data_IF_826783803804
#
_entry.id   IF_826783803804
#
_cell.length_a   1.000
_cell.length_b   1.000
_cell.length_c   1.000
_cell.angle_alpha   90.00
_cell.angle_beta   90.00
_cell.angle_gamma   90.00
#
_symmetry.space_group_name_H-M   'P 1'
#
loop_
_entity.id
_entity.type
_entity.pdbx_description
1 polymer ?
#
# COMPACT_ATOMS: atom_id res chain seq x y z
N UNK A 1 -34.93 -11.79 -27.66
CA UNK A 1 -34.41 -12.85 -26.93
C UNK A 1 -33.10 -12.29 -26.59
N UNK A 2 -32.87 -10.82 -26.47
CA UNK A 2 -31.47 -9.87 -26.53
C UNK A 2 -31.76 -9.49 -25.33
N UNK A 3 -32.70 -9.19 -24.66
CA UNK A 3 -32.51 -7.99 -23.23
C UNK A 3 -32.17 -8.82 -21.77
N UNK A 4 -31.74 -10.11 -21.94
CA UNK A 4 -30.94 -10.70 -21.04
C UNK A 4 -29.53 -10.67 -21.30
N UNK A 5 -29.09 -10.50 -22.42
CA UNK A 5 -27.63 -10.16 -22.26
C UNK A 5 -27.10 -9.11 -22.14
N UNK A 6 -27.92 -7.65 -22.54
CA UNK A 6 -27.60 -6.63 -22.21
C UNK A 6 -27.73 -6.02 -21.03
N UNK A 7 -28.48 -6.96 -20.21
CA UNK A 7 -28.96 -6.44 -18.75
C UNK A 7 -27.53 -7.27 -18.03
N UNK A 8 -27.06 -8.07 -18.26
CA UNK A 8 -25.93 -9.15 -17.73
C UNK A 8 -24.40 -8.72 -17.85
N UNK A 9 -24.48 -7.80 -18.89
CA UNK A 9 -23.68 -6.41 -19.23
C UNK A 9 -23.22 -5.08 -18.48
N UNK A 10 -24.83 -5.07 -17.99
CA UNK A 10 -24.45 -3.84 -17.52
C UNK A 10 -24.35 -4.04 -16.40
N UNK A 11 -24.74 -5.27 -15.78
CA UNK A 11 -24.62 -5.60 -14.29
C UNK A 11 -23.00 -6.07 -14.08
N UNK A 12 -22.66 -6.66 -14.78
CA UNK A 12 -20.87 -7.01 -14.86
C UNK A 12 -20.07 -5.59 -15.05
N UNK A 13 -20.88 -4.43 -15.59
CA UNK A 13 -19.86 -2.84 -15.19
C UNK A 13 -20.15 -2.45 -14.15
N UNK A 14 -21.45 -2.26 -13.93
CA UNK A 14 -21.67 -2.22 -12.38
C UNK A 14 -20.94 -2.64 -11.58
N UNK A 15 -21.02 -3.92 -11.35
CA UNK A 15 -20.49 -4.91 -10.00
C UNK A 15 -18.33 -4.52 -10.32
N UNK A 16 -17.98 -4.30 -11.60
CA UNK A 16 -16.57 -4.10 -12.03
C UNK A 16 -16.00 -2.23 -11.57
N UNK A 17 -17.64 -1.33 -11.04
CA UNK A 17 -17.15 0.05 -10.71
C UNK A 17 -17.54 0.19 -8.81
N UNK A 18 -18.47 -0.97 -8.70
CA UNK A 18 -18.46 -1.36 -7.59
C UNK A 18 -16.91 -1.73 -6.58
N UNK A 19 -16.72 -3.05 -7.48
CA UNK A 19 -15.25 -4.05 -7.04
C UNK A 19 -14.12 -2.72 -6.82
N UNK A 20 -13.83 -2.11 -8.20
CA UNK A 20 -12.82 -0.59 -8.42
C UNK A 20 -12.91 0.42 -6.76
N UNK A 21 -14.11 0.89 -6.70
CA UNK A 21 -14.51 1.67 -5.26
C UNK A 21 -13.97 1.07 -3.94
N UNK A 22 -14.38 -0.62 -3.99
CA UNK A 22 -13.73 -0.89 -2.75
C UNK A 22 -12.44 -1.47 -2.64
N UNK A 23 -11.60 -1.45 -3.72
CA UNK A 23 -10.37 -1.37 -3.92
C UNK A 23 -9.20 -0.28 -3.59
N UNK A 24 -9.95 0.83 -3.87
CA UNK A 24 -9.71 2.18 -3.51
C UNK A 24 -9.88 2.55 -2.11
N UNK A 25 -11.27 2.68 -1.62
CA UNK A 25 -10.87 1.89 0.09
C UNK A 25 -10.40 1.38 0.76
N UNK A 26 -9.56 -0.13 0.51
CA UNK A 26 -9.06 -1.22 0.79
C UNK A 26 -7.39 -0.45 0.64
N UNK A 27 -7.36 0.53 -0.26
CA UNK A 27 -5.95 1.02 -0.38
C UNK A 27 -5.77 2.33 0.48
N UNK A 28 -6.90 2.86 0.66
CA UNK A 28 -6.99 4.42 1.65
C UNK A 28 -6.67 3.54 2.75
N UNK A 29 -7.15 2.53 3.68
CA UNK A 29 -7.03 1.59 4.70
C UNK A 29 -5.89 0.92 4.87
N UNK A 30 -4.97 0.71 4.00
CA UNK A 30 -3.79 -0.03 4.04
C UNK A 30 -2.88 1.10 4.66
N UNK A 31 -2.84 2.11 3.66
CA UNK A 31 -1.83 3.52 3.34
C UNK A 31 -1.91 3.96 4.86
N UNK A 32 -3.03 4.27 5.36
CA UNK A 32 -3.18 5.06 7.06
C UNK A 32 -2.85 3.48 7.71
N UNK A 33 -3.00 2.50 7.83
CA UNK A 33 -2.56 1.75 8.31
C UNK A 33 -0.68 1.89 8.06
N UNK A 34 -0.38 1.51 7.14
CA UNK A 34 1.31 1.87 6.64
C UNK A 34 1.76 2.94 7.76
N UNK A 35 1.08 4.49 7.81
CA UNK A 35 1.67 5.69 7.98
C UNK A 35 1.37 6.00 9.63
N UNK A 36 0.52 4.88 10.11
CA UNK A 36 0.27 4.56 11.60
C UNK A 36 1.78 3.83 11.97
N UNK A 37 1.89 2.54 11.17
CA UNK A 37 3.07 1.99 11.74
C UNK A 37 4.52 2.65 11.43
N UNK A 38 4.31 3.61 10.71
CA UNK A 38 5.94 4.34 10.56
C UNK A 38 6.13 5.47 11.42
N UNK A 39 4.56 6.26 12.27
CA UNK A 39 4.87 7.30 13.27
C UNK A 39 5.10 6.56 14.52
N UNK A 40 4.87 5.10 14.84
CA UNK A 40 5.03 4.49 15.50
C UNK A 40 6.38 3.95 16.24
N UNK A 41 7.02 3.48 14.82
CA UNK A 41 8.22 2.99 14.97
C UNK A 41 9.10 3.98 15.08
N UNK A 42 8.87 5.58 14.28
CA UNK A 42 9.61 6.53 14.98
C UNK A 42 9.64 7.22 16.13
N UNK A 43 8.60 6.85 17.05
CA UNK A 43 8.07 7.25 18.56
C UNK A 43 8.80 6.19 18.95
N UNK A 44 9.20 5.24 18.81
CA UNK A 44 10.06 4.20 19.25
C UNK A 44 11.66 4.26 19.24
N UNK A 45 11.82 4.35 18.04
CA UNK A 45 13.44 4.50 17.70
C UNK A 45 13.63 6.17 18.86
N UNK A 46 12.90 7.08 19.02
CA UNK A 46 12.83 8.29 19.35
C UNK A 46 13.22 8.01 21.22
N UNK A 47 11.91 7.16 21.38
CA UNK A 47 12.36 7.22 22.61
C UNK A 47 13.82 6.64 23.08
N UNK A 48 13.79 5.46 22.41
CA UNK A 48 15.29 4.98 22.73
C UNK A 48 16.72 5.46 22.45
N UNK A 49 16.25 6.46 21.90
CA UNK A 49 17.27 7.67 21.70
C UNK A 49 17.24 8.52 22.90
N UNK A 50 16.19 8.83 23.56
CA UNK A 50 16.07 9.83 24.36
C UNK A 50 16.10 9.46 26.02
N UNK A 51 16.19 8.03 26.22
CA UNK A 51 16.83 7.08 27.28
C UNK A 51 17.87 7.78 27.79
N UNK A 52 18.92 8.21 26.98
CA UNK A 52 19.47 8.38 27.73
C UNK A 52 20.45 9.11 28.50
N UNK A 53 20.06 8.57 29.66
CA UNK A 53 20.39 9.02 31.11
C UNK A 53 20.99 8.44 31.80
N UNK A 54 21.94 8.06 31.21
CA UNK A 54 23.16 6.88 31.71
C UNK A 54 24.66 6.64 31.05
N UNK A 55 25.31 6.94 32.01
CA UNK A 55 26.77 6.73 31.49
C UNK A 55 27.36 5.66 31.25
N UNK A 56 26.57 4.56 31.09
CA UNK A 56 26.97 3.14 30.32
C UNK A 56 25.88 3.02 29.27
N UNK A 57 26.13 3.80 28.13
CA UNK A 57 25.30 3.97 26.87
C UNK A 57 25.57 2.76 26.13
N UNK A 58 24.65 1.64 25.75
CA UNK A 58 24.18 0.76 25.14
C UNK A 58 24.61 0.55 23.85
N UNK A 59 25.37 1.07 23.56
CA UNK A 59 25.29 0.30 21.86
C UNK A 59 24.43 -0.24 21.45
N UNK A 60 23.69 -1.31 21.88
CA UNK A 60 23.04 -2.04 21.21
C UNK A 60 21.07 -0.84 21.09
N UNK A 61 21.02 -0.13 22.08
CA UNK A 61 19.96 0.98 21.65
C UNK A 61 20.16 1.87 20.54
N UNK A 62 21.00 2.10 20.59
CA UNK A 62 21.13 2.99 18.83
C UNK A 62 21.47 2.04 17.70
N UNK A 63 21.89 0.45 18.46
CA UNK A 63 21.59 -0.37 17.16
C UNK A 63 19.96 -0.99 16.56
N UNK A 64 19.35 -1.07 18.19
CA UNK A 64 17.81 -0.77 17.63
C UNK A 64 16.79 0.06 17.22
N UNK A 65 17.53 1.08 17.64
CA UNK A 65 16.84 2.79 16.74
C UNK A 65 16.93 2.93 15.32
N UNK A 66 18.50 2.37 15.11
CA UNK A 66 18.55 2.54 13.52
C UNK A 66 17.71 1.78 12.81
N UNK A 67 17.46 -0.34 13.10
CA UNK A 67 16.39 -0.67 12.54
C UNK A 67 15.15 -0.27 12.57
N UNK A 68 14.89 0.50 13.59
CA UNK A 68 13.26 1.06 13.95
C UNK A 68 13.41 1.99 13.16
N UNK A 69 14.09 3.07 12.69
CA UNK A 69 14.19 4.15 12.32
C UNK A 69 14.43 3.00 10.42
N UNK A 70 14.88 2.48 9.87
CA UNK A 70 14.85 1.90 8.54
C UNK A 70 13.11 1.42 8.31
N UNK A 71 12.80 0.60 9.34
CA UNK A 71 11.30 -0.01 9.36
C UNK A 71 11.04 1.02 8.61
N UNK A 72 10.70 2.17 9.70
CA UNK A 72 9.84 3.22 9.60
C UNK A 72 10.19 3.88 8.21
N UNK A 73 11.13 4.12 7.21
CA UNK A 73 11.67 4.84 6.35
C UNK A 73 10.29 3.66 5.20
N UNK A 74 11.06 2.57 5.52
CA UNK A 74 10.43 1.39 4.45
C UNK A 74 8.41 1.65 4.40
N UNK A 75 8.53 1.84 5.60
CA UNK A 75 6.79 2.04 5.51
C UNK A 75 6.27 3.32 5.64
N UNK A 76 7.21 4.21 5.78
CA UNK A 76 6.66 5.23 5.07
C UNK A 76 6.75 6.19 3.54
N UNK A 77 7.85 5.58 2.71
CA UNK A 77 8.01 5.11 1.37
C UNK A 77 7.14 4.52 1.06
N UNK A 78 6.42 3.64 1.74
CA UNK A 78 4.85 2.71 0.93
C UNK A 78 4.01 3.40 1.22
N UNK A 79 3.50 4.30 2.09
CA UNK A 79 2.32 5.29 2.24
C UNK A 79 2.38 6.49 1.68
N UNK A 80 3.34 6.92 0.27
CA UNK A 80 3.34 7.86 -0.26
C UNK A 80 2.19 7.42 -1.41
N UNK A 81 1.98 8.77 -2.26
CA UNK A 81 0.93 8.36 -3.40
C UNK A 81 1.34 7.56 -4.06
N UNK A 82 0.82 6.97 -4.48
CA UNK A 82 0.70 5.88 -6.08
C UNK A 82 0.07 6.22 -6.55
N UNK A 83 0.16 5.85 -8.30
CA UNK A 83 -0.87 6.21 -9.48
C UNK A 83 -1.59 5.08 -9.32
N UNK A 84 -3.08 5.27 -9.01
CA UNK A 84 -4.20 4.71 -8.54
C UNK A 84 -5.01 4.93 -9.92
N UNK A 85 -5.07 3.67 -10.60
CA UNK A 85 -6.91 3.91 -11.28
C UNK A 85 -7.92 4.05 -10.97
N UNK A 86 -8.35 4.88 -11.01
CA UNK A 86 -9.66 5.47 -10.08
C UNK A 86 -11.22 4.89 -11.18
N UNK A 87 -12.25 4.76 -10.06
CA UNK A 87 -13.19 3.95 -11.11
C UNK A 87 -13.88 5.20 -11.85
N UNK A 88 -14.46 4.52 -12.48
CA UNK A 88 -15.19 5.50 -14.15
C UNK A 88 -13.89 5.98 -15.44
N UNK A 89 -14.31 6.19 -15.87
CA UNK A 89 -13.86 7.05 -17.10
C UNK A 89 -13.88 8.57 -17.50
N UNK A 90 -13.16 9.81 -18.02
CA UNK A 90 -13.52 10.65 -18.48
C UNK A 90 -14.38 10.81 -19.33
N UNK A 91 -15.20 11.90 -19.16
CA UNK A 91 -16.53 12.09 -21.15
C UNK A 91 -15.61 12.41 -21.76
N UNK A 92 -14.58 13.17 -22.30
CA UNK A 92 -13.86 13.16 -23.14
C UNK A 92 -13.14 11.48 -24.04
N UNK A 93 -12.97 10.69 -23.20
CA UNK A 93 -12.48 9.31 -23.94
C UNK A 93 -13.99 8.63 -25.05
N UNK A 94 -14.95 9.06 -24.76
CA UNK A 94 -16.65 9.06 -24.89
C UNK A 94 -16.66 9.81 -26.58
N UNK A 95 -15.67 10.89 -26.49
CA UNK A 95 -15.97 11.96 -28.12
C UNK A 95 -15.90 10.88 -28.74
N UNK A 96 -15.21 10.46 -29.35
CA UNK A 96 -15.09 9.53 -30.86
C UNK A 96 -16.11 8.91 -30.97
N UNK A 97 -16.88 7.86 -30.13
CA UNK A 97 -18.40 7.13 -30.02
C UNK A 97 -19.63 7.70 -30.24
N UNK A 98 -19.14 8.83 -29.37
CA UNK A 98 -20.67 9.64 -29.59
C UNK A 98 -20.09 10.61 -31.28
N UNK A 99 -19.69 10.45 -31.37
CA UNK A 99 -19.20 11.51 -32.77
C UNK A 99 -19.42 10.31 -34.05
N UNK A 100 -19.31 8.86 -33.99
CA UNK A 100 -19.51 7.85 -34.82
C UNK A 100 -20.91 7.01 -34.45
N UNK A 101 -21.38 7.16 -33.36
CA UNK A 101 -22.47 6.71 -33.10
C UNK A 101 -22.18 4.87 -33.04
N UNK A 102 -20.93 4.58 -32.22
CA UNK A 102 -20.75 3.12 -31.71
C UNK A 102 -21.98 2.74 -31.09
N UNK A 103 -22.23 1.61 -31.27
CA UNK A 103 -23.35 0.74 -30.34
C UNK A 103 -23.04 0.87 -29.08
N UNK A 104 -23.54 1.45 -28.02
CA UNK A 104 -23.58 0.69 -26.82
C UNK A 104 -23.04 -0.10 -25.71
N UNK A 105 -23.35 -1.60 -26.33
CA UNK A 105 -22.95 -2.54 -25.62
C UNK A 105 -21.58 -2.50 -26.23
N UNK A 106 -20.86 -2.24 -27.49
CA UNK A 106 -19.72 -2.25 -27.81
C UNK A 106 -18.74 -1.11 -26.49
N UNK A 107 -18.98 -0.28 -26.86
CA UNK A 107 -18.69 0.45 -25.98
C UNK A 107 -18.86 0.13 -24.54
N UNK A 108 -19.79 -0.77 -23.87
CA UNK A 108 -19.62 -0.85 -22.53
C UNK A 108 -18.56 -1.65 -22.52
N UNK A 109 -18.92 -3.25 -23.52
CA UNK A 109 -17.67 -3.90 -23.30
C UNK A 109 -16.70 -3.65 -23.21
N UNK A 110 -15.89 -2.65 -24.31
CA UNK A 110 -14.92 -2.16 -24.00
C UNK A 110 -14.53 -1.68 -22.62
N UNK A 111 -15.48 -0.75 -22.08
CA UNK A 111 -14.86 -0.34 -21.01
C UNK A 111 -14.88 -1.39 -19.86
N UNK A 112 -15.89 -2.65 -19.57
CA UNK A 112 -15.84 -3.58 -18.74
C UNK A 112 -14.13 -4.11 -19.03
N UNK A 113 -13.72 -4.45 -20.03
CA UNK A 113 -12.29 -5.12 -20.49
C UNK A 113 -11.26 -3.83 -20.02
N UNK A 114 -11.17 -2.67 -19.96
CA UNK A 114 -10.59 -1.60 -19.77
C UNK A 114 -10.30 -1.39 -17.93
N UNK A 115 -12.04 -1.68 -17.50
CA UNK A 115 -12.00 -1.83 -15.84
C UNK A 115 -11.14 -2.98 -15.37
N UNK A 116 -11.24 -3.63 -15.68
CA UNK A 116 -10.42 -5.15 -15.71
C UNK A 116 -9.37 -5.32 -15.68
N UNK A 117 -8.42 -4.84 -17.10
CA UNK A 117 -7.08 -4.24 -16.70
C UNK A 117 -6.79 -3.36 -15.47
N UNK A 118 -7.65 -2.04 -15.61
CA UNK A 118 -7.55 -1.04 -14.14
C UNK A 118 -7.04 -1.88 -12.90
N UNK A 119 -8.49 -2.70 -12.48
CA UNK A 119 -8.84 -3.86 -11.39
C UNK A 119 -7.47 -4.74 -11.27
N UNK A 120 -6.53 -5.30 -12.25
CA UNK A 120 -5.48 -5.95 -12.28
C UNK A 120 -4.44 -5.90 -11.58
N UNK A 121 -4.31 -4.40 -12.51
CA UNK A 121 -2.74 -3.55 -12.19
C UNK A 121 -2.94 -2.89 -10.60
N UNK A 122 -4.20 -2.58 -10.17
CA UNK A 122 -4.19 -2.12 -8.89
C UNK A 122 -4.34 -3.07 -7.80
N UNK A 123 -4.54 -4.44 -8.62
CA UNK A 123 -4.42 -5.27 -7.24
C UNK A 123 -2.64 -5.73 -6.98
N UNK A 124 -2.09 -5.91 -8.08
CA UNK A 124 -0.52 -5.96 -8.43
C UNK A 124 0.11 -4.79 -7.30
N UNK A 125 -0.35 -3.89 -7.59
CA UNK A 125 0.08 -2.69 -6.69
C UNK A 125 0.10 -2.71 -5.25
N UNK A 126 -1.30 -3.41 -4.70
CA UNK A 126 -1.68 -3.37 -3.43
C UNK A 126 -1.06 -4.76 -2.61
N UNK A 127 -0.87 -5.70 -3.84
CA UNK A 127 0.04 -6.69 -3.48
C UNK A 127 1.96 -6.71 -3.15
N UNK A 128 2.14 -5.75 -3.85
CA UNK A 128 3.28 -5.13 -4.14
C UNK A 128 3.27 -4.37 -2.70
N UNK A 129 2.83 -3.28 -2.34
CA UNK A 129 2.72 -2.90 -0.98
C UNK A 129 2.71 -3.60 0.07
N UNK A 130 1.42 -4.43 0.26
CA UNK A 130 1.58 -5.49 1.37
C UNK A 130 3.10 -6.14 1.50
N UNK A 131 3.56 -6.58 0.49
CA UNK A 131 4.94 -7.22 0.79
C UNK A 131 5.78 -6.34 1.36
N UNK A 132 6.19 -4.93 0.92
CA UNK A 132 6.99 -4.01 1.55
C UNK A 132 6.33 -3.69 3.01
N UNK A 133 5.38 -3.65 3.36
CA UNK A 133 5.03 -3.00 4.77
C UNK A 133 4.97 -4.86 5.67
N UNK A 134 4.78 -5.87 5.01
CA UNK A 134 5.55 -7.13 5.83
C UNK A 134 6.88 -6.76 5.81
N UNK A 135 7.63 -6.82 5.54
CA UNK A 135 9.09 -6.68 5.52
C UNK A 135 9.29 -5.47 6.73
N UNK A 136 8.83 -4.24 6.42
CA UNK A 136 8.94 -3.44 7.78
C UNK A 136 8.64 -4.16 8.76
N UNK A 137 7.20 -4.74 9.47
CA UNK A 137 7.10 -5.25 10.55
C UNK A 137 8.03 -6.20 10.74
N UNK A 138 8.74 -7.32 10.00
CA UNK A 138 9.53 -7.89 10.25
C UNK A 138 11.29 -7.47 10.57
N UNK A 139 11.27 -6.35 10.19
CA UNK A 139 12.38 -5.29 10.40
C UNK A 139 12.36 -4.78 11.83
N UNK A 140 11.09 -4.24 12.35
CA UNK A 140 10.64 -3.96 13.39
C UNK A 140 10.86 -4.63 14.63
N UNK A 141 10.19 -5.88 14.54
CA UNK A 141 10.51 -6.54 15.19
C UNK A 141 11.73 -7.83 15.61
N UNK A 142 12.35 -7.41 14.24
CA UNK A 142 14.32 -7.66 14.49
C UNK A 142 14.77 -6.89 15.19
N UNK A 143 14.14 -5.42 15.33
CA UNK A 143 15.53 -4.52 16.30
C UNK A 143 15.30 -4.65 17.57
N UNK A 144 15.06 -5.29 18.49
CA UNK A 144 15.41 -5.47 19.70
C UNK A 144 16.33 -6.82 20.06
N UNK A 145 15.90 -7.50 19.11
CA UNK A 145 17.07 -8.57 18.72
C UNK A 145 18.54 -8.14 18.68
N UNK A 146 18.30 -7.32 17.46
CA UNK A 146 19.75 -6.98 16.44
C UNK A 146 20.57 -6.00 18.49
N UNK A 147 19.45 -5.18 18.81
CA UNK A 147 19.95 -4.31 19.95
C UNK A 147 20.75 -5.30 20.66
N UNK A 148 20.09 -6.29 21.39
CA UNK A 148 20.71 -7.00 22.33
C UNK A 148 21.56 -7.76 21.69
N UNK A 149 22.15 -8.37 20.83
CA UNK A 149 22.78 -9.05 19.98
C UNK A 149 24.28 -8.65 20.11
N UNK A 150 24.30 -7.19 19.46
CA UNK A 150 25.21 -6.01 19.73
C UNK A 150 25.69 -5.43 21.13
N UNK A 151 24.63 -5.45 21.78
CA UNK A 151 24.88 -5.06 23.42
C UNK A 151 26.05 -6.29 23.84
N UNK A 152 25.41 -7.70 23.81
CA UNK A 152 26.36 -8.87 24.23
C UNK A 152 28.13 -8.70 23.49
N UNK A 153 27.41 -8.59 21.95
CA UNK A 153 29.14 -8.20 21.62
C UNK A 153 29.63 -7.72 22.51
N UNK A 154 29.76 -5.82 22.42
CA UNK A 154 30.42 -5.14 22.93
C UNK A 154 30.87 -5.81 24.87
N UNK A 155 29.91 -6.25 25.13
CA UNK A 155 30.35 -6.91 25.96
C UNK A 155 30.99 -8.18 26.85
N UNK A 156 31.26 -8.73 25.38
CA UNK A 156 32.78 -10.02 25.68
C UNK A 156 34.18 -9.28 25.24
N UNK A 157 33.63 -8.15 24.41
CA UNK A 157 35.43 -7.36 23.72
C UNK A 157 35.62 -6.81 24.58
N UNK A 158 35.13 -5.85 25.61
CA UNK A 158 35.57 -4.84 26.86
C UNK A 158 35.19 -5.73 27.94
#
# INVERSE_FOLDING_TARGET
MDDNREKVILESFRQAELFSQAQMSIALAADGRAMTFCGLCIAAASLLLGLDGSDEIKVGMYAASAVLYAAAAIAGWRGLPVDWYAPGQKGGDFAEDVATGRPYIDVISEMITQSDRHLSQNSQRLAKSGWWLRMSAYLAVSAPLVGAAVQVIVWIWF
#
